data_IF_656581162866
#
_entry.id   IF_656581162866
#
_cell.length_a   1.000
_cell.length_b   1.000
_cell.length_c   1.000
_cell.angle_alpha   90.00
_cell.angle_beta   90.00
_cell.angle_gamma   90.00
#
_symmetry.space_group_name_H-M   'P 1'
#
loop_
_entity.id
_entity.type
_entity.pdbx_description
1 polymer ?
#
# COMPACT_ATOMS: atom_id res chain seq x y z
N UNK A 1 15.18 -0.19 -20.15
CA UNK A 1 14.51 0.10 -18.70
C UNK A 1 15.22 1.23 -18.27
N UNK A 2 16.72 0.89 -18.05
CA UNK A 2 17.55 1.84 -16.86
C UNK A 2 18.20 3.03 -18.17
N UNK A 3 17.92 3.00 -19.22
CA UNK A 3 17.80 4.62 -19.51
C UNK A 3 16.74 5.34 -19.27
N UNK A 4 16.03 5.32 -18.78
CA UNK A 4 14.96 5.87 -17.79
C UNK A 4 14.93 6.44 -16.87
N UNK A 5 16.38 5.68 -15.79
CA UNK A 5 16.56 5.86 -14.81
C UNK A 5 15.68 5.52 -13.77
N UNK A 6 14.98 4.56 -13.81
CA UNK A 6 13.99 4.15 -12.34
C UNK A 6 14.48 3.87 -10.96
N UNK A 7 13.76 4.74 -10.41
CA UNK A 7 14.04 5.13 -8.72
C UNK A 7 13.64 3.17 -8.07
N UNK A 8 12.93 2.36 -8.85
CA UNK A 8 12.32 1.03 -8.27
C UNK A 8 11.47 0.68 -9.81
N UNK A 9 12.01 -1.18 -10.11
CA UNK A 9 11.38 -1.81 -10.36
C UNK A 9 10.18 -2.68 -10.02
N UNK A 10 9.27 -3.13 -10.51
CA UNK A 10 8.35 -3.79 -10.39
C UNK A 10 8.11 -5.13 -11.26
N UNK A 11 8.61 -6.20 -10.45
CA UNK A 11 8.39 -7.31 -11.43
C UNK A 11 6.81 -8.16 -10.52
N UNK A 12 5.92 -8.96 -11.67
CA UNK A 12 4.96 -9.56 -11.16
C UNK A 12 5.15 -11.21 -11.36
N UNK A 13 4.43 -11.77 -10.25
CA UNK A 13 4.49 -13.64 -10.04
C UNK A 13 3.28 -13.69 -9.48
N UNK A 14 2.86 -13.65 -10.83
CA UNK A 14 0.72 -13.99 -10.44
C UNK A 14 0.93 -15.37 -11.78
N UNK A 15 0.30 -16.68 -10.81
CA UNK A 15 0.31 -18.01 -11.41
C UNK A 15 -1.75 -18.10 -12.11
N UNK A 16 -2.49 -17.44 -10.96
CA UNK A 16 -3.83 -17.81 -11.42
C UNK A 16 -4.65 -16.24 -11.65
N UNK A 17 -4.16 -14.94 -11.97
CA UNK A 17 -4.99 -13.87 -11.81
C UNK A 17 -5.87 -13.63 -10.95
N UNK A 18 -6.74 -12.14 -10.73
CA UNK A 18 -7.25 -11.75 -9.62
C UNK A 18 -8.77 -12.48 -9.44
N UNK A 19 -9.10 -13.26 -8.72
CA UNK A 19 -10.90 -13.50 -8.96
C UNK A 19 -10.93 -14.94 -8.64
N UNK A 20 -12.35 -15.38 -8.34
CA UNK A 20 -12.89 -16.36 -7.84
C UNK A 20 -12.64 -17.75 -8.56
N UNK A 21 -12.33 -17.29 -10.29
CA UNK A 21 -12.05 -18.29 -11.05
C UNK A 21 -10.58 -18.16 -11.62
N UNK A 22 -9.76 -19.09 -10.94
CA UNK A 22 -8.15 -18.85 -11.23
C UNK A 22 -7.90 -19.11 -12.85
N UNK A 23 -7.48 -18.29 -13.74
CA UNK A 23 -6.88 -17.98 -14.88
C UNK A 23 -5.47 -18.58 -15.17
N UNK A 24 -5.07 -19.23 -15.93
CA UNK A 24 -3.65 -19.20 -15.92
C UNK A 24 -2.78 -18.31 -16.55
N UNK A 25 -1.82 -17.58 -16.15
CA UNK A 25 -1.26 -16.13 -15.99
C UNK A 25 0.53 -17.13 -16.78
N UNK A 26 1.26 -16.25 -17.76
CA UNK A 26 2.41 -16.53 -18.24
C UNK A 26 3.04 -16.03 -16.83
N UNK A 27 4.17 -16.80 -16.29
CA UNK A 27 4.77 -16.61 -15.48
C UNK A 27 6.08 -16.98 -15.84
N UNK A 28 7.12 -15.49 -15.07
CA UNK A 28 8.59 -15.12 -15.36
C UNK A 28 9.14 -16.76 -14.68
N UNK A 29 9.93 -17.28 -15.70
CA UNK A 29 10.85 -18.49 -14.79
C UNK A 29 11.52 -17.82 -13.28
N UNK A 30 11.68 -18.72 -12.29
CA UNK A 30 12.54 -18.29 -11.41
C UNK A 30 14.04 -17.83 -11.91
N UNK A 31 14.44 -18.64 -12.57
CA UNK A 31 15.99 -18.37 -12.96
C UNK A 31 15.78 -16.91 -13.52
N UNK A 32 14.96 -16.66 -14.55
CA UNK A 32 15.29 -15.46 -15.19
C UNK A 32 14.62 -13.83 -14.12
N UNK A 33 13.51 -14.31 -13.00
CA UNK A 33 13.06 -13.57 -11.93
C UNK A 33 14.32 -13.61 -11.47
N UNK A 34 15.27 -14.50 -10.94
CA UNK A 34 16.61 -14.10 -10.20
C UNK A 34 17.44 -13.30 -11.10
N UNK A 35 17.41 -13.36 -12.21
CA UNK A 35 18.66 -12.77 -13.53
C UNK A 35 18.05 -11.17 -13.48
N UNK A 36 17.03 -10.86 -13.07
CA UNK A 36 16.50 -9.79 -13.96
C UNK A 36 16.38 -8.82 -12.35
N UNK A 37 16.39 -9.28 -11.01
CA UNK A 37 16.11 -8.84 -9.93
C UNK A 37 17.69 -8.25 -9.46
N UNK A 38 19.02 -9.39 -9.32
CA UNK A 38 20.37 -9.25 -9.19
C UNK A 38 20.90 -8.40 -10.21
N UNK A 39 20.53 -8.25 -11.82
CA UNK A 39 20.66 -7.28 -12.39
C UNK A 39 20.36 -5.79 -11.99
N UNK A 40 19.52 -5.73 -11.63
CA UNK A 40 18.73 -4.16 -10.87
C UNK A 40 19.13 -3.92 -9.45
N UNK A 41 19.70 -5.15 -8.66
CA UNK A 41 20.19 -4.47 -7.28
C UNK A 41 21.94 -4.21 -7.89
N UNK A 42 22.57 -4.57 -8.42
CA UNK A 42 23.90 -4.67 -9.16
C UNK A 42 23.79 -3.38 -9.54
N UNK A 43 23.33 -2.87 -10.61
CA UNK A 43 22.98 -1.48 -10.69
C UNK A 43 22.35 -0.44 -9.66
N UNK A 44 21.90 -0.25 -8.41
CA UNK A 44 21.44 0.27 -7.50
C UNK A 44 19.85 0.33 -7.21
N UNK A 45 19.15 -0.42 -8.10
CA UNK A 45 17.55 0.20 -8.56
C UNK A 45 17.31 -1.02 -8.06
N UNK A 46 16.11 -0.77 -6.91
CA UNK A 46 15.32 -1.17 -5.91
C UNK A 46 14.34 -2.18 -6.69
N UNK A 47 13.70 -3.38 -5.91
CA UNK A 47 12.28 -4.42 -6.78
C UNK A 47 11.76 -4.45 -6.19
N UNK A 48 10.71 -4.32 -6.39
CA UNK A 48 9.40 -4.75 -5.57
C UNK A 48 8.93 -6.27 -6.52
N UNK A 49 8.08 -6.94 -5.50
CA UNK A 49 7.40 -7.96 -6.61
C UNK A 49 5.91 -8.08 -6.36
N UNK A 50 4.96 -8.37 -7.12
CA UNK A 50 3.49 -8.52 -6.23
C UNK A 50 3.73 -9.73 -6.39
N UNK A 51 3.23 -10.41 -5.28
CA UNK A 51 2.98 -11.69 -4.82
C UNK A 51 1.97 -12.14 -3.94
N UNK A 52 0.79 -13.13 -4.50
CA UNK A 52 -0.26 -13.04 -3.93
C UNK A 52 -0.43 -14.31 -2.78
N UNK A 53 0.45 -15.31 -2.80
CA UNK A 53 0.85 -16.08 -1.93
C UNK A 53 2.12 -16.28 -1.56
N UNK A 54 2.44 -16.92 -0.28
CA UNK A 54 3.88 -17.65 0.49
C UNK A 54 4.62 -17.57 -0.48
N UNK A 55 4.34 -19.10 -1.01
CA UNK A 55 5.15 -19.90 -2.00
C UNK A 55 5.72 -19.32 -2.99
N UNK A 56 4.83 -18.20 -3.68
CA UNK A 56 5.73 -17.09 -4.66
C UNK A 56 6.43 -15.89 -4.05
N UNK A 57 6.05 -15.86 -2.40
CA UNK A 57 6.53 -14.31 -1.98
C UNK A 57 8.31 -15.00 -1.62
N UNK A 58 8.13 -16.48 -1.29
CA UNK A 58 9.44 -16.76 -0.69
C UNK A 58 10.57 -17.18 -2.06
N UNK A 59 9.82 -17.44 -3.17
CA UNK A 59 10.39 -17.61 -4.38
C UNK A 59 11.21 -15.92 -4.90
N UNK A 60 10.28 -15.15 -4.92
CA UNK A 60 10.60 -13.93 -4.95
C UNK A 60 11.63 -13.22 -3.78
N UNK A 61 11.58 -13.69 -2.36
CA UNK A 61 13.18 -13.72 -1.47
C UNK A 61 13.87 -14.33 -1.68
N UNK A 62 14.26 -15.48 -2.47
CA UNK A 62 15.24 -16.09 -3.22
C UNK A 62 15.69 -15.62 -4.34
N UNK A 63 15.46 -14.86 -4.87
CA UNK A 63 15.64 -14.06 -6.04
C UNK A 63 16.22 -12.76 -5.88
N UNK A 64 16.01 -11.95 -4.01
CA UNK A 64 17.00 -11.17 -3.95
C UNK A 64 15.99 -9.78 -3.93
N UNK A 65 14.64 -10.22 -3.89
CA UNK A 65 14.03 -8.66 -3.85
C UNK A 65 14.20 -8.16 -2.74
N UNK A 66 13.97 -6.90 -2.88
CA UNK A 66 13.85 -5.34 -1.36
C UNK A 66 12.37 -5.36 -0.95
N UNK A 67 11.45 -5.65 -1.71
CA UNK A 67 9.98 -5.37 -1.33
C UNK A 67 8.89 -6.24 -1.82
N UNK A 68 7.60 -5.81 -1.25
CA UNK A 68 6.42 -6.53 -2.02
C UNK A 68 5.61 -5.61 -2.04
N UNK A 69 4.79 -5.39 -3.81
CA UNK A 69 4.07 -4.42 -4.03
C UNK A 69 2.77 -4.98 -3.10
N UNK A 70 2.39 -6.09 -2.63
CA UNK A 70 0.87 -6.21 -1.91
C UNK A 70 1.46 -6.87 -0.93
N UNK A 71 0.42 -6.95 0.15
CA UNK A 71 0.64 -7.93 1.23
C UNK A 71 0.12 -9.37 -0.06
N UNK A 72 0.87 -10.52 1.26
CA UNK A 72 -0.05 -12.01 0.39
C UNK A 72 -1.33 -12.15 1.10
N UNK A 73 -2.49 -12.84 0.27
CA UNK A 73 -3.32 -12.63 0.81
C UNK A 73 -4.11 -14.03 0.46
N UNK A 74 -3.75 -14.82 -0.60
CA UNK A 74 -4.24 -16.09 -1.03
C UNK A 74 -4.07 -17.08 0.15
N UNK A 75 -3.51 -17.21 1.33
CA UNK A 75 -2.87 -18.08 2.34
C UNK A 75 -2.72 -16.88 3.48
N UNK A 76 -2.56 -17.71 5.00
CA UNK A 76 -1.71 -17.33 5.73
C UNK A 76 -0.35 -17.41 5.65
N UNK A 77 0.19 -16.51 6.70
CA UNK A 77 1.68 -16.62 6.63
C UNK A 77 2.06 -17.50 7.54
N UNK A 78 3.00 -18.30 7.97
CA UNK A 78 3.34 -18.97 8.73
C UNK A 78 4.84 -18.34 9.43
N UNK A 79 4.67 -18.43 10.97
CA UNK A 79 6.25 -18.50 11.46
C UNK A 79 7.40 -18.17 10.22
N UNK A 80 7.41 -19.24 10.20
CA UNK A 80 8.95 -19.44 9.40
C UNK A 80 9.26 -18.03 7.87
N UNK A 81 7.95 -17.89 7.30
CA UNK A 81 7.64 -16.88 6.17
C UNK A 81 8.16 -15.33 7.05
N UNK A 82 7.18 -15.29 8.46
CA UNK A 82 7.42 -13.81 8.73
C UNK A 82 8.83 -13.93 9.00
N UNK A 83 9.49 -14.61 9.80
CA UNK A 83 10.85 -14.26 9.96
C UNK A 83 11.64 -14.27 9.50
N UNK A 84 11.71 -14.90 7.63
CA UNK A 84 12.59 -14.84 6.97
C UNK A 84 12.18 -13.55 6.37
N UNK A 85 10.82 -12.99 6.38
CA UNK A 85 10.86 -11.38 5.81
C UNK A 85 11.36 -10.58 6.14
N UNK A 86 11.40 -10.86 7.59
CA UNK A 86 12.03 -10.04 9.01
C UNK A 86 13.87 -9.75 8.91
N UNK A 87 14.60 -11.67 8.80
CA UNK A 87 15.76 -11.41 8.65
C UNK A 87 16.02 -11.21 7.16
N UNK A 88 15.72 -10.64 5.89
CA UNK A 88 15.67 -10.20 4.98
C UNK A 88 15.83 -8.78 4.51
N UNK A 89 15.03 -8.09 5.95
CA UNK A 89 14.95 -7.09 5.76
C UNK A 89 13.99 -6.48 4.40
N UNK A 90 13.06 -7.28 3.91
CA UNK A 90 11.85 -6.89 3.11
C UNK A 90 10.70 -6.29 3.89
N UNK A 91 10.57 -4.94 2.62
CA UNK A 91 9.44 -4.39 2.71
C UNK A 91 7.99 -4.08 2.34
N UNK A 92 7.02 -4.80 3.09
CA UNK A 92 6.13 -4.92 2.49
C UNK A 92 4.99 -3.85 2.69
N UNK A 93 4.11 -3.78 1.76
CA UNK A 93 3.35 -3.30 0.80
C UNK A 93 1.71 -2.91 1.41
N UNK A 94 0.97 -2.67 2.38
CA UNK A 94 -0.22 -3.34 2.45
C UNK A 94 -1.31 -3.21 1.82
N UNK A 95 -1.64 -2.29 0.98
CA UNK A 95 -2.87 -2.66 0.31
C UNK A 95 -3.91 -3.54 -0.02
N UNK A 96 -4.32 -3.18 1.43
CA UNK A 96 -5.39 -4.33 1.91
C UNK A 96 -6.55 -3.55 1.14
N UNK A 97 -6.97 -1.93 0.88
CA UNK A 97 -8.00 -1.38 0.45
C UNK A 97 -8.18 -2.12 -1.42
N UNK A 98 -7.39 -2.74 -2.05
CA UNK A 98 -7.07 -3.52 -3.19
C UNK A 98 -8.05 -4.51 -3.16
N UNK A 99 -8.39 -4.99 -1.90
CA UNK A 99 -8.89 -6.42 -1.74
C UNK A 99 -10.42 -6.45 -1.11
N UNK A 100 -10.44 -4.88 -0.82
CA UNK A 100 -11.81 -4.70 0.23
C UNK A 100 -12.70 -4.69 -0.57
N UNK A 101 -13.79 -5.28 -0.36
CA UNK A 101 -14.96 -5.46 -1.40
C UNK A 101 -16.38 -4.26 -0.74
N UNK A 102 -15.93 -3.96 0.35
CA UNK A 102 -17.07 -3.16 0.86
C UNK A 102 -16.35 -1.39 0.14
N UNK A 103 -17.56 -1.11 -0.29
CA UNK A 103 -17.79 0.47 -0.96
C UNK A 103 -18.38 1.25 -0.21
N UNK A 104 -18.63 1.32 0.97
CA UNK A 104 -19.69 2.32 1.95
C UNK A 104 -18.60 3.04 2.18
N UNK A 105 -17.53 3.22 2.10
CA UNK A 105 -16.60 4.44 2.53
C UNK A 105 -16.40 5.25 1.60
N UNK A 106 -17.36 5.46 0.27
CA UNK A 106 -17.57 6.18 -0.64
C UNK A 106 -18.53 7.42 -0.28
N UNK A 107 -19.19 6.66 0.96
CA UNK A 107 -20.41 7.19 1.39
C UNK A 107 -19.82 8.74 2.54
N UNK A 108 -18.72 8.04 3.04
CA UNK A 108 -17.70 9.17 3.60
C UNK A 108 -17.93 10.78 3.22
N UNK A 109 -17.86 11.44 4.35
CA UNK A 109 -17.75 12.91 4.25
C UNK A 109 -16.49 13.49 3.41
N UNK A 110 -15.83 12.77 3.75
CA UNK A 110 -14.27 12.95 2.83
C UNK A 110 -14.74 12.38 1.42
N UNK A 111 -14.48 11.58 0.86
CA UNK A 111 -14.87 10.99 -0.27
C UNK A 111 -16.31 11.88 -1.06
N UNK A 112 -17.33 12.45 -0.36
CA UNK A 112 -18.26 13.01 -0.91
C UNK A 112 -17.52 14.44 -0.95
N UNK A 113 -16.58 15.08 -0.08
CA UNK A 113 -16.05 16.13 -0.33
C UNK A 113 -14.64 16.50 -1.93
N UNK A 114 -14.27 15.43 -1.79
CA UNK A 114 -13.14 15.07 -2.88
C UNK A 114 -13.48 14.78 -4.24
N UNK A 115 -14.74 14.28 -4.57
CA UNK A 115 -14.91 13.50 -5.61
C UNK A 115 -16.23 14.10 -5.84
N UNK A 116 -16.52 14.28 -7.82
CA UNK A 116 -18.16 14.34 -8.10
C UNK A 116 -19.16 13.02 -7.92
N UNK A 117 -20.44 13.01 -7.89
CA UNK A 117 -21.33 12.12 -7.80
C UNK A 117 -20.72 11.35 -9.42
N UNK A 118 -20.28 11.86 -9.90
CA UNK A 118 -20.25 10.87 -11.50
C UNK A 118 -19.07 10.15 -10.91
N UNK A 119 -17.78 10.86 -10.50
CA UNK A 119 -16.87 10.35 -9.80
C UNK A 119 -16.89 9.03 -8.88
N UNK A 120 -17.44 9.32 -7.99
CA UNK A 120 -18.04 8.51 -6.95
C UNK A 120 -18.38 6.91 -7.58
N UNK A 121 -19.65 7.41 -8.32
CA UNK A 121 -20.44 6.84 -9.25
C UNK A 121 -19.60 5.70 -9.88
N UNK A 122 -18.54 6.15 -10.96
CA UNK A 122 -17.80 5.35 -11.74
C UNK A 122 -16.75 4.48 -10.97
N UNK A 123 -16.29 4.79 -9.81
CA UNK A 123 -15.67 4.21 -8.40
C UNK A 123 -16.18 2.96 -8.39
N UNK A 124 -17.61 3.30 -7.84
CA UNK A 124 -18.42 2.06 -6.89
C UNK A 124 -18.89 1.11 -8.58
N UNK A 125 -18.52 1.78 -9.49
CA UNK A 125 -19.38 0.92 -10.37
C UNK A 125 -18.12 0.00 -10.91
N UNK A 126 -16.69 1.21 -10.88
CA UNK A 126 -15.53 0.19 -10.90
C UNK A 126 -15.29 -1.30 -9.89
N UNK A 127 -15.76 -1.01 -8.74
CA UNK A 127 -16.24 -2.20 -7.80
C UNK A 127 -17.09 -2.87 -8.01
N UNK A 128 -17.57 -2.90 -8.96
CA UNK A 128 -18.80 -3.70 -9.75
C UNK A 128 -19.02 -5.27 -9.21
N UNK A 129 -18.30 -5.49 -8.09
CA UNK A 129 -18.27 -6.75 -7.86
C UNK A 129 -18.74 -6.82 -6.72
N UNK A 130 -19.87 -5.57 -5.98
CA UNK A 130 -20.70 -5.54 -5.00
C UNK A 130 -21.84 -6.36 -5.68
N UNK A 131 -22.10 -7.43 -4.82
CA UNK A 131 -23.39 -8.72 -5.06
C UNK A 131 -22.58 -9.59 -6.32
N UNK A 132 -21.86 -9.77 -6.10
CA UNK A 132 -21.17 -10.75 -7.36
C UNK A 132 -20.30 -11.74 -6.92
N UNK A 133 -19.86 -13.08 -7.29
CA UNK A 133 -19.22 -13.98 -6.83
C UNK A 133 -17.60 -13.23 -6.70
N UNK A 134 -16.91 -12.27 -7.33
CA UNK A 134 -16.01 -11.52 -7.08
C UNK A 134 -16.11 -10.84 -5.39
N UNK A 135 -16.95 -10.17 -5.57
CA UNK A 135 -17.17 -9.49 -4.22
C UNK A 135 -16.93 -10.49 -3.28
N UNK A 136 -17.90 -11.61 -2.81
CA UNK A 136 -18.19 -12.61 -2.31
C UNK A 136 -16.55 -13.37 -1.99
N UNK A 137 -15.62 -13.47 -2.87
CA UNK A 137 -14.09 -13.95 -3.04
C UNK A 137 -13.29 -13.14 -2.31
N UNK A 138 -13.54 -11.70 -2.42
CA UNK A 138 -13.02 -10.69 -1.71
C UNK A 138 -12.73 -10.54 -0.32
N UNK A 139 -14.41 -10.61 -0.18
CA UNK A 139 -15.11 -10.84 1.48
C UNK A 139 -14.17 -11.83 2.30
N UNK A 140 -14.17 -13.03 1.36
CA UNK A 140 -13.43 -14.19 2.06
C UNK A 140 -12.14 -13.92 2.43
N UNK A 141 -11.46 -13.38 1.60
CA UNK A 141 -9.82 -13.06 1.82
C UNK A 141 -9.61 -12.08 3.13
N UNK A 142 -10.28 -11.41 3.50
CA UNK A 142 -10.25 -10.18 4.38
C UNK A 142 -9.66 -10.75 5.79
N UNK A 143 -10.37 -11.82 6.49
CA UNK A 143 -9.98 -12.77 7.11
C UNK A 143 -8.27 -13.00 7.45
N UNK A 144 -7.78 -13.42 6.27
CA UNK A 144 -6.27 -13.89 6.26
C UNK A 144 -5.78 -12.73 6.06
N UNK A 145 -5.98 -11.83 5.09
CA UNK A 145 -5.11 -10.68 5.03
C UNK A 145 -5.04 -9.50 6.03
N UNK A 146 -5.93 -9.57 7.34
CA UNK A 146 -5.71 -8.45 8.46
C UNK A 146 -5.33 -10.07 9.19
N UNK A 147 -5.03 -11.23 9.37
CA UNK A 147 -4.22 -11.95 9.95
C UNK A 147 -2.31 -11.50 9.35
N UNK A 148 -2.52 -11.80 8.15
CA UNK A 148 -1.38 -11.43 7.92
C UNK A 148 -0.37 -9.89 8.50
N UNK A 149 -1.11 -8.99 7.76
CA UNK A 149 -0.70 -7.68 8.15
C UNK A 149 -0.11 -7.48 10.25
N UNK A 150 -1.27 -8.45 10.55
CA UNK A 150 -0.61 -8.51 12.04
C UNK A 150 0.25 -9.16 12.35
N UNK A 151 0.62 -10.52 11.87
CA UNK A 151 1.66 -11.56 11.77
C UNK A 151 2.86 -10.66 11.28
N UNK A 152 3.15 -10.18 10.56
CA UNK A 152 3.71 -9.32 9.45
C UNK A 152 4.75 -8.38 10.58
N UNK A 153 3.44 -7.78 10.86
CA UNK A 153 4.18 -6.58 12.22
C UNK A 153 4.33 -7.25 13.39
N UNK A 154 3.62 -7.67 13.85
CA UNK A 154 4.62 -8.64 15.34
C UNK A 154 5.33 -8.93 14.87
N UNK A 155 5.93 -9.96 14.12
CA UNK A 155 7.33 -9.82 13.83
C UNK A 155 8.23 -9.09 13.39
N UNK A 156 8.14 -7.69 13.47
CA UNK A 156 8.95 -6.77 13.33
C UNK A 156 8.90 -6.52 11.42
N UNK A 157 8.43 -7.22 10.85
CA UNK A 157 8.94 -6.64 9.12
C UNK A 157 8.23 -5.57 9.10
N UNK A 158 8.62 -4.46 8.19
CA UNK A 158 8.73 -3.06 7.65
C UNK A 158 7.35 -3.12 6.95
N UNK A 159 5.94 -2.97 7.29
CA UNK A 159 4.73 -2.12 6.85
C UNK A 159 4.91 -1.06 5.81
N UNK A 160 4.57 -1.05 4.76
CA UNK A 160 4.54 0.68 4.01
C UNK A 160 3.38 0.77 3.46
N UNK A 161 2.63 1.73 3.50
CA UNK A 161 1.07 2.43 3.19
C UNK A 161 0.83 2.05 1.48
N UNK A 162 0.77 1.36 1.21
CA UNK A 162 0.50 1.19 -0.40
C UNK A 162 -1.24 0.87 -0.95
N UNK A 163 -1.98 1.64 -1.97
CA UNK A 163 -3.46 1.37 -2.03
C UNK A 163 -3.49 0.78 -3.43
N UNK A 164 -3.19 0.87 -4.12
CA UNK A 164 -2.95 0.68 -5.65
C UNK A 164 -4.29 0.82 -6.28
N UNK A 165 -4.50 2.26 -5.82
CA UNK A 165 -6.13 2.64 -6.35
C UNK A 165 -5.02 4.29 -6.59
N UNK A 166 -6.10 5.03 -7.53
CA UNK A 166 -5.62 6.55 -8.09
C UNK A 166 -6.38 7.40 -7.72
N UNK A 167 -7.79 6.87 -6.73
CA UNK A 167 -7.79 7.94 -5.53
C UNK A 167 -7.36 8.43 -4.41
N UNK A 168 -7.03 10.08 -4.37
CA UNK A 168 -6.07 10.55 -3.63
C UNK A 168 -6.67 10.09 -2.24
N UNK A 169 -8.28 10.34 -1.65
CA UNK A 169 -8.36 10.14 -0.63
C UNK A 169 -8.33 8.22 0.24
N UNK A 170 -7.96 7.59 -0.88
CA UNK A 170 -7.39 5.97 -0.61
C UNK A 170 -6.63 5.75 0.32
N UNK A 171 -5.33 6.76 0.81
CA UNK A 171 -4.74 6.53 1.84
C UNK A 171 -5.12 6.47 3.27
N UNK A 172 -6.57 7.62 3.77
CA UNK A 172 -6.79 7.76 4.61
C UNK A 172 -8.07 6.48 5.30
N UNK A 173 -8.33 5.90 3.94
CA UNK A 173 -9.43 4.55 4.23
C UNK A 173 -8.31 3.39 4.43
N UNK A 174 -7.35 3.01 3.68
CA UNK A 174 -6.03 2.26 3.96
C UNK A 174 -5.78 2.14 5.53
N UNK A 175 -5.39 3.65 5.56
CA UNK A 175 -4.83 3.60 7.38
C UNK A 175 -6.43 3.08 8.84
N UNK A 176 -7.32 3.06 7.88
CA UNK A 176 -8.58 2.79 8.93
C UNK A 176 -8.17 1.34 8.78
N UNK A 177 -8.28 0.30 7.58
CA UNK A 177 -8.01 -1.03 7.23
C UNK A 177 -7.16 -1.69 8.03
N UNK A 178 -5.68 -0.29 8.41
CA UNK A 178 -4.80 -0.79 9.20
C UNK A 178 -5.20 -1.02 10.43
N UNK A 179 -5.62 -0.13 11.07
CA UNK A 179 -6.14 -0.04 12.99
C UNK A 179 -7.14 -1.44 12.88
N UNK A 180 -8.29 -1.31 11.49
CA UNK A 180 -9.54 -2.65 12.12
C UNK A 180 -8.61 -3.97 11.77
N UNK A 181 -7.60 -3.90 11.25
CA UNK A 181 -6.56 -5.00 11.29
C UNK A 181 -5.75 -5.02 12.57
N UNK A 182 -5.98 -4.54 13.71
CA UNK A 182 -5.38 -4.28 15.17
C UNK A 182 -4.19 -3.82 15.16
N UNK A 183 -3.57 -3.08 14.28
CA UNK A 183 -2.67 -1.96 14.30
C UNK A 183 -2.81 -0.41 14.91
N UNK A 184 -1.99 -0.26 15.98
CA UNK A 184 -2.24 1.51 16.88
C UNK A 184 -2.49 2.23 15.79
N UNK A 185 -2.92 3.23 16.08
CA UNK A 185 -3.21 4.88 14.91
C UNK A 185 -1.78 4.83 15.21
N UNK A 186 -0.65 5.17 16.06
CA UNK A 186 0.50 5.41 15.62
C UNK A 186 1.40 4.77 14.83
N UNK A 187 1.28 3.35 14.84
CA UNK A 187 1.91 2.59 13.91
C UNK A 187 1.74 2.62 12.86
N UNK A 188 0.14 2.65 12.45
CA UNK A 188 -0.38 2.94 11.21
C UNK A 188 -0.19 4.00 10.50
N UNK A 189 0.29 5.31 10.87
CA UNK A 189 1.00 6.33 10.88
C UNK A 189 2.38 6.69 10.28
N UNK A 190 3.28 5.60 11.69
CA UNK A 190 4.54 5.66 11.32
C UNK A 190 4.64 4.49 9.87
N UNK A 191 3.64 3.80 9.11
CA UNK A 191 3.32 2.70 8.17
C UNK A 191 3.60 3.53 7.00
N UNK A 192 2.33 4.90 7.29
CA UNK A 192 2.34 5.79 6.12
C UNK A 192 3.37 6.70 5.95
N UNK A 193 4.40 7.00 6.88
CA UNK A 193 5.12 7.94 6.43
C UNK A 193 6.78 7.69 6.71
N UNK A 194 7.15 6.86 7.63
CA UNK A 194 8.77 6.65 7.88
C UNK A 194 8.93 5.63 7.16
N UNK A 195 7.66 4.43 7.06
CA UNK A 195 8.07 2.89 6.67
C UNK A 195 7.70 3.14 5.08
N UNK A 196 7.01 4.38 4.77
CA UNK A 196 6.47 4.61 3.13
C UNK A 196 8.16 5.35 2.63
N UNK A 197 8.72 6.19 3.68
CA UNK A 197 10.08 6.42 2.80
C UNK A 197 11.28 5.82 2.78
N UNK A 198 10.95 4.97 3.70
CA UNK A 198 12.39 3.38 3.57
C UNK A 198 11.94 2.62 2.12
N UNK A 199 10.75 2.53 2.27
CA UNK A 199 10.43 1.84 1.08
C UNK A 199 10.61 1.99 -0.28
N UNK A 200 10.86 3.64 -0.38
CA UNK A 200 11.15 4.27 -1.50
C UNK A 200 12.85 4.50 -1.21
N UNK A 201 13.24 4.51 -0.53
CA UNK A 201 14.35 4.27 -0.20
C UNK A 201 15.43 6.05 0.15
N UNK A 202 14.29 6.55 0.35
CA UNK A 202 14.30 8.07 0.95
C UNK A 202 14.02 8.78 2.14
N UNK A 203 14.18 7.28 3.17
CA UNK A 203 13.79 7.85 4.66
C UNK A 203 15.11 8.69 5.07
N UNK A 204 16.05 8.91 4.81
CA UNK A 204 16.68 10.43 5.16
C UNK A 204 16.84 11.45 5.35
N UNK A 205 16.00 11.57 4.59
CA UNK A 205 14.72 12.88 3.75
C UNK A 205 14.06 12.98 4.26
N UNK A 206 13.29 12.24 4.14
CA UNK A 206 11.62 12.45 4.34
C UNK A 206 11.37 10.98 5.23
N UNK A 207 9.81 10.91 5.80
CA UNK A 207 8.81 10.76 6.71
C UNK A 207 9.21 10.69 7.99
N UNK A 208 9.53 11.47 8.18
CA UNK A 208 9.97 11.86 10.04
C UNK A 208 9.90 13.08 9.92
N UNK A 209 9.69 14.17 11.08
CA UNK A 209 9.96 15.32 11.67
C UNK A 209 11.26 15.05 12.60
N UNK A 210 12.49 15.57 11.80
CA UNK A 210 13.46 15.52 12.39
C UNK A 210 14.57 16.89 11.53
N UNK A 211 15.33 16.99 12.63
CA UNK A 211 16.47 17.89 12.11
C UNK A 211 17.31 17.71 10.68
N UNK A 212 16.86 18.50 9.90
CA UNK A 212 17.99 18.31 8.31
C UNK A 212 17.08 17.29 7.36
N UNK A 213 15.95 16.95 7.49
CA UNK A 213 15.05 16.42 6.72
C UNK A 213 14.26 17.92 6.29
N UNK A 214 13.84 17.26 4.54
CA UNK A 214 12.67 18.03 4.23
C UNK A 214 11.49 18.20 4.86
N UNK A 215 11.16 19.37 4.91
CA UNK A 215 9.91 19.69 5.99
C UNK A 215 8.71 19.87 4.46
N UNK A 216 8.05 18.43 4.69
CA UNK A 216 7.24 17.91 4.02
C UNK A 216 5.87 17.38 5.01
N UNK A 217 5.20 18.18 5.20
CA UNK A 217 4.30 17.96 6.85
C UNK A 217 2.98 17.86 6.43
N UNK A 218 1.83 17.61 6.75
CA UNK A 218 0.44 17.67 6.93
C UNK A 218 0.26 18.03 8.07
N UNK A 219 -0.59 19.13 8.40
CA UNK A 219 -0.92 19.67 9.73
C UNK A 219 -2.28 19.24 9.83
N UNK A 220 -2.60 18.81 10.79
CA UNK A 220 -3.95 18.39 10.95
C UNK A 220 -4.57 19.34 12.17
N UNK A 221 -6.09 19.65 12.37
CA UNK A 221 -6.44 19.89 13.65
C UNK A 221 -6.97 18.88 14.57
N UNK A 222 -7.27 17.60 14.19
CA UNK A 222 -7.48 16.96 15.20
C UNK A 222 -6.59 15.53 15.37
N UNK A 223 -6.15 15.27 16.69
CA UNK A 223 -5.33 13.77 16.89
C UNK A 223 -5.68 12.70 16.52
N UNK A 224 -4.87 12.48 15.22
CA UNK A 224 -5.13 10.95 14.70
C UNK A 224 -4.40 9.72 15.30
N UNK A 225 -3.61 9.79 16.54
CA UNK A 225 -3.27 9.12 17.35
C UNK A 225 -4.46 8.22 18.42
N UNK A 226 -5.62 9.54 18.70
CA UNK A 226 -6.82 9.26 19.37
C UNK A 226 -7.61 8.25 18.01
N UNK A 227 -7.91 8.90 17.01
CA UNK A 227 -9.13 7.85 16.13
C UNK A 227 -8.15 8.97 14.95
N UNK A 228 -8.14 7.44 13.94
CA UNK A 228 -7.14 7.75 12.71
C UNK A 228 -7.83 8.13 11.67
N UNK A 229 -9.09 8.28 12.09
CA UNK A 229 -10.31 9.27 10.54
C UNK A 229 -9.85 10.53 11.02
N UNK A 230 -8.99 11.21 12.13
CA UNK A 230 -8.78 12.83 11.96
C UNK A 230 -7.48 12.69 11.38
N UNK A 231 -6.94 11.76 10.33
CA UNK A 231 -5.98 12.14 8.97
C UNK A 231 -6.58 12.94 8.07
N UNK A 232 -8.13 13.11 8.32
CA UNK A 232 -9.09 13.69 6.62
C UNK A 232 -9.19 15.61 7.76
N UNK A 233 -8.68 15.50 9.19
CA UNK A 233 -9.30 16.79 9.64
C UNK A 233 -7.30 17.76 8.87
N UNK A 234 -7.15 18.00 7.73
CA UNK A 234 -6.10 19.01 7.21
C UNK A 234 -6.52 20.09 7.15
N UNK A 235 -5.32 20.74 8.21
CA UNK A 235 -5.31 22.08 8.36
C UNK A 235 -4.43 22.79 7.24
N UNK A 236 -3.07 22.42 6.85
CA UNK A 236 -2.33 22.59 6.13
C UNK A 236 -1.25 21.47 5.22
N UNK A 237 -0.91 21.95 4.39
CA UNK A 237 0.08 20.78 3.63
C UNK A 237 1.58 21.47 3.58
N UNK A 238 2.45 21.28 3.80
CA UNK A 238 3.94 21.44 3.18
C UNK A 238 4.53 20.73 2.74
N UNK A 239 5.36 21.12 1.47
CA UNK A 239 6.49 20.63 0.74
C UNK A 239 7.25 21.30 0.42
N UNK A 240 8.48 20.92 0.71
CA UNK A 240 9.68 21.80 1.15
C UNK A 240 9.85 23.06 1.72
N UNK A 241 8.98 22.84 3.14
CA UNK A 241 8.24 23.78 3.73
C UNK A 241 7.63 25.27 3.77
N UNK A 242 7.63 24.90 2.16
CA UNK A 242 5.84 26.11 1.29
C UNK A 242 4.83 25.16 2.05
N UNK A 243 3.80 25.91 2.61
CA UNK A 243 2.39 25.70 2.02
C UNK A 243 1.97 25.87 1.09
N UNK A 244 0.86 24.31 0.86
CA UNK A 244 0.49 24.39 -0.22
C UNK A 244 -1.20 24.48 -0.24
N UNK A 245 -0.90 25.59 -1.26
CA UNK A 245 -2.63 26.68 -0.86
C UNK A 245 -3.39 25.75 -2.23
N UNK A 246 -4.23 25.51 -1.42
CA UNK A 246 -5.88 24.65 -1.95
C UNK A 246 -6.18 25.83 -3.34
N UNK A 247 -6.06 27.10 -3.41
CA UNK A 247 -6.39 28.22 -4.53
C UNK A 247 -5.13 27.72 -5.90
N UNK A 248 -4.26 26.98 -5.84
CA UNK A 248 -3.30 26.64 -7.00
C UNK A 248 -3.28 25.10 -6.97
N UNK A 249 -4.31 24.43 -6.69
CA UNK A 249 -4.72 22.70 -6.89
C UNK A 249 -6.04 23.48 -8.02
N UNK A 250 -6.10 22.96 -9.43
CA UNK A 250 -7.78 22.97 -9.92
C UNK A 250 -8.51 21.89 -9.21
N UNK A 251 -8.58 21.99 -8.24
CA UNK A 251 -9.71 21.14 -7.23
C UNK A 251 -11.05 21.76 -7.32
N UNK A 252 -12.15 20.84 -8.43
CA UNK A 252 -13.49 21.27 -8.80
C UNK A 252 -14.70 21.95 -7.84
N UNK A 253 -14.87 23.02 -8.39
CA UNK A 253 -15.68 24.11 -7.22
C UNK A 253 -16.87 23.94 -5.86
N UNK A 254 -16.85 22.32 -6.26
CA UNK A 254 -17.81 21.78 -5.07
C UNK A 254 -17.14 21.67 -3.69
N UNK A 255 -16.11 21.49 -3.78
CA UNK A 255 -14.95 21.41 -2.76
C UNK A 255 -15.25 22.35 -1.51
N UNK A 256 -15.87 23.30 -1.65
CA UNK A 256 -16.17 24.22 -0.78
C UNK A 256 -17.31 23.71 0.82
#
# INVERSE_FOLDING_TARGET
>A
LFAYQPDLLKFTREVRGMGPEPRKMPLLSEDLLRDLITYANEHGVRTTVHVPSTALAREAVAAGANAFAHNVYLDEVDESFVHLLAAQNIIVSTTIIRQEADVSFYDDALFQALLTAEQISAEQRSERFVGTPYAAWLKSLRATIFHNIRALHEAGVLLALGTDRSVGAMPHQELRLLVEAGISPLEALRIATLNGAAYLGVAEDLGSIERGKLADMVLLHKDPTRDIRNTQSIAAVFKGGQEIRRSRLNVPANSR
#
